data_IF_432223320257
#
_entry.id   IF_432223320257
#
_cell.length_a   1.000
_cell.length_b   1.000
_cell.length_c   1.000
_cell.angle_alpha   90.00
_cell.angle_beta   90.00
_cell.angle_gamma   90.00
#
_symmetry.space_group_name_H-M   'P 1'
#
loop_
_entity.id
_entity.type
_entity.pdbx_description
1 polymer ?
#
# COMPACT_ATOMS: atom_id res chain seq x y z
N UNK A 1 23.45 14.12 7.40
CA UNK A 1 22.89 13.55 5.89
C UNK A 1 22.28 12.15 6.76
N UNK A 2 21.33 12.21 7.87
CA UNK A 2 20.67 11.33 8.15
C UNK A 2 19.04 10.77 7.89
N UNK A 3 18.35 11.99 6.65
CA UNK A 3 16.65 12.16 6.55
C UNK A 3 16.53 11.51 5.03
N UNK A 4 17.67 11.66 4.33
CA UNK A 4 17.24 10.40 3.03
C UNK A 4 17.02 9.56 2.74
N UNK A 5 17.96 8.78 4.09
CA UNK A 5 18.49 6.72 3.93
C UNK A 5 16.91 6.35 4.81
N UNK A 6 16.37 7.32 5.68
CA UNK A 6 15.08 6.60 6.24
C UNK A 6 13.93 6.67 5.12
N UNK A 7 13.58 7.53 4.31
CA UNK A 7 12.47 7.69 3.52
C UNK A 7 13.22 6.46 2.75
N UNK A 8 13.90 6.02 2.41
CA UNK A 8 13.80 4.85 1.07
C UNK A 8 12.93 3.34 1.85
N UNK A 9 13.74 3.23 3.08
CA UNK A 9 12.61 1.71 3.29
C UNK A 9 11.51 1.87 3.12
N UNK A 10 11.03 2.92 3.84
CA UNK A 10 9.53 3.30 4.34
C UNK A 10 8.74 3.40 3.11
N UNK A 11 9.61 3.88 1.76
CA UNK A 11 8.72 3.44 0.41
C UNK A 11 8.46 2.46 -0.11
N UNK A 12 9.57 1.23 0.13
CA UNK A 12 9.94 0.32 -0.36
C UNK A 12 8.49 -0.53 0.32
N UNK A 13 8.35 -0.15 1.66
CA UNK A 13 7.38 -1.22 2.23
C UNK A 13 5.83 -1.31 2.09
N UNK A 14 5.73 0.36 1.79
CA UNK A 14 4.98 1.04 1.06
C UNK A 14 4.56 0.25 -0.05
N UNK A 15 5.50 0.58 -1.16
CA UNK A 15 5.12 0.19 -2.21
C UNK A 15 4.81 -1.34 -2.60
N UNK A 16 5.80 -2.64 -1.61
CA UNK A 16 5.59 -3.53 -1.49
C UNK A 16 4.09 -4.69 -1.67
N UNK A 17 3.24 -3.73 -0.24
CA UNK A 17 2.58 -4.35 0.28
C UNK A 17 1.06 -3.33 -0.59
N UNK A 18 1.45 -2.29 -1.23
CA UNK A 18 0.55 -1.61 -2.12
C UNK A 18 0.16 -2.75 -3.20
N UNK A 19 1.40 -3.20 -3.83
CA UNK A 19 1.13 -3.69 -4.84
C UNK A 19 0.95 -4.88 -4.71
N UNK A 20 0.82 -5.68 -3.87
CA UNK A 20 0.32 -7.09 -3.67
C UNK A 20 -0.78 -6.53 -2.93
N UNK A 21 -1.91 -5.58 -2.58
CA UNK A 21 -2.97 -5.56 -2.15
C UNK A 21 -3.83 -5.06 -3.86
N UNK A 22 -2.61 -4.45 -4.71
CA UNK A 22 -3.59 -4.33 -5.84
C UNK A 22 -3.40 -5.53 -6.73
N UNK A 23 -2.38 -6.21 -6.45
CA UNK A 23 -2.57 -7.90 -7.43
C UNK A 23 -3.68 -8.70 -6.64
N UNK A 24 -3.96 -8.87 -5.50
CA UNK A 24 -5.13 -9.22 -4.61
C UNK A 24 -6.95 -8.78 -5.35
N UNK A 25 -6.55 -7.70 -4.82
CA UNK A 25 -7.63 -6.84 -5.73
C UNK A 25 -8.25 -7.32 -7.18
N UNK A 26 -6.80 -7.56 -8.02
CA UNK A 26 -7.09 -7.62 -9.25
C UNK A 26 -7.61 -9.23 -9.38
N UNK A 27 -7.01 -9.97 -9.24
CA UNK A 27 -7.51 -11.36 -8.88
C UNK A 27 -8.77 -11.53 -8.55
N UNK A 28 -9.07 -10.70 -7.17
CA UNK A 28 -10.90 -11.18 -6.77
C UNK A 28 -11.49 -10.44 -7.80
N UNK A 29 -11.25 -9.41 -8.04
CA UNK A 29 -12.11 -8.62 -9.24
C UNK A 29 -12.53 -10.04 -10.72
N UNK A 30 -11.46 -10.33 -10.83
CA UNK A 30 -11.28 -11.60 -12.25
C UNK A 30 -11.92 -12.31 -11.93
N UNK A 31 -11.59 -12.70 -10.64
CA UNK A 31 -12.48 -13.95 -10.29
C UNK A 31 -14.22 -14.11 -9.94
N UNK A 32 -15.02 -12.75 -9.75
CA UNK A 32 -16.02 -12.19 -10.03
C UNK A 32 -16.47 -12.62 -12.01
N UNK A 33 -15.56 -12.57 -12.77
CA UNK A 33 -16.04 -12.68 -13.72
C UNK A 33 -16.17 -13.69 -14.60
N UNK A 34 -15.68 -14.60 -13.72
CA UNK A 34 -15.33 -16.55 -14.18
C UNK A 34 -16.77 -17.30 -13.85
N UNK A 35 -16.94 -17.75 -14.99
CA UNK A 35 -18.18 -18.39 -14.73
C UNK A 35 -18.67 -19.85 -14.65
N UNK A 36 -17.37 -20.28 -14.34
CA UNK A 36 -16.70 -21.83 -14.30
C UNK A 36 -16.23 -21.66 -12.32
N UNK A 37 -16.75 -22.41 -11.79
CA UNK A 37 -15.96 -22.96 -10.52
C UNK A 37 -14.63 -23.14 -10.50
N UNK A 38 -14.19 -23.55 -10.82
CA UNK A 38 -12.64 -24.06 -11.43
C UNK A 38 -12.00 -22.77 -11.72
N UNK A 39 -12.22 -21.76 -12.49
CA UNK A 39 -11.85 -20.47 -13.19
C UNK A 39 -11.52 -19.51 -11.73
N UNK A 40 -13.31 -19.50 -11.01
CA UNK A 40 -13.09 -18.88 -9.88
C UNK A 40 -12.01 -19.30 -9.03
N UNK A 41 -12.32 -20.29 -8.13
CA UNK A 41 -10.73 -21.18 -7.89
C UNK A 41 -9.54 -20.83 -7.96
N UNK A 42 -9.51 -20.72 -9.24
CA UNK A 42 -8.20 -20.13 -9.62
C UNK A 42 -7.74 -19.05 -9.15
N UNK A 43 -8.39 -18.15 -9.99
CA UNK A 43 -8.12 -16.76 -9.21
C UNK A 43 -8.11 -16.12 -7.84
N UNK A 44 -9.09 -16.62 -6.49
CA UNK A 44 -9.25 -16.65 -5.41
C UNK A 44 -7.49 -17.21 -5.21
N UNK A 45 -7.06 -18.22 -5.63
CA UNK A 45 -5.52 -18.37 -5.51
C UNK A 45 -4.95 -17.50 -5.59
N UNK A 46 -4.79 -17.13 -6.52
CA UNK A 46 -3.61 -15.87 -6.97
C UNK A 46 -3.85 -14.81 -6.32
N UNK A 47 -5.23 -14.44 -5.74
CA UNK A 47 -5.57 -13.36 -4.71
C UNK A 47 -5.02 -13.23 -3.38
N UNK A 48 -4.80 -14.80 -3.05
CA UNK A 48 -4.46 -15.22 -1.75
C UNK A 48 -2.97 -15.04 -1.66
N UNK A 49 -2.38 -15.47 -2.85
CA UNK A 49 -0.94 -15.19 -3.05
C UNK A 49 -0.42 -13.24 -2.13
N UNK A 50 -1.11 -12.27 -3.29
CA UNK A 50 -1.16 -11.43 -2.86
C UNK A 50 -1.52 -10.74 -1.45
N UNK A 51 -2.62 -11.34 -0.91
CA UNK A 51 -3.06 -10.82 0.56
C UNK A 51 -1.95 -11.60 1.51
N UNK A 52 -0.99 -13.15 1.34
CA UNK A 52 -0.26 -13.64 2.24
C UNK A 52 0.81 -12.97 1.99
N UNK A 53 1.27 -12.00 1.01
CA UNK A 53 2.78 -11.07 0.98
C UNK A 53 2.31 -9.69 1.33
N UNK A 54 0.79 -9.10 1.32
CA UNK A 54 0.51 -8.36 2.49
C UNK A 54 0.47 -8.21 3.75
N UNK A 55 0.57 -9.87 4.13
CA UNK A 55 0.50 -10.17 5.55
C UNK A 55 1.86 -10.05 6.06
N UNK A 56 2.69 -11.08 5.42
CA UNK A 56 3.89 -11.44 5.88
C UNK A 56 4.41 -9.49 5.87
N UNK A 57 4.38 -8.77 4.90
CA UNK A 57 4.77 -7.45 4.89
C UNK A 57 4.34 -6.91 6.31
N UNK A 58 3.56 -6.56 6.66
CA UNK A 58 2.80 -5.85 7.49
C UNK A 58 2.87 -6.49 9.09
N UNK A 59 3.47 -7.73 9.45
CA UNK A 59 4.23 -8.35 10.27
C UNK A 59 5.19 -7.91 10.88
N UNK A 60 6.25 -8.20 9.72
CA UNK A 60 7.32 -7.54 9.34
C UNK A 60 7.81 -6.19 10.26
N UNK A 61 7.32 -5.48 9.28
CA UNK A 61 6.71 -3.71 9.67
C UNK A 61 6.44 -3.66 11.30
N UNK A 62 5.23 -4.73 11.70
CA UNK A 62 4.75 -4.41 13.06
C UNK A 62 6.24 -4.82 14.16
N UNK A 63 6.86 -6.03 13.86
CA UNK A 63 8.20 -6.85 14.37
C UNK A 63 8.90 -5.24 14.52
N UNK A 64 8.96 -4.72 14.08
CA UNK A 64 10.64 -3.17 13.86
C UNK A 64 9.66 -2.14 15.18
N UNK A 65 8.73 -2.41 15.51
CA UNK A 65 8.05 -1.26 16.40
C UNK A 65 7.54 -1.70 17.73
N UNK A 66 7.75 -2.72 18.00
CA UNK A 66 7.39 -3.56 19.58
C UNK A 66 8.78 -3.39 20.24
N UNK A 67 8.95 -3.21 21.41
CA UNK A 67 10.16 -3.29 22.37
C UNK A 67 10.18 -5.22 23.07
N UNK A 68 10.98 -5.20 23.16
CA UNK A 68 11.47 -7.09 23.34
C UNK A 68 10.63 -7.52 24.18
N UNK A 69 10.38 -6.40 25.60
CA UNK A 69 9.54 -6.63 26.92
C UNK A 69 8.12 -7.15 26.95
N UNK A 70 7.91 -6.66 26.02
CA UNK A 70 6.02 -7.27 25.31
C UNK A 70 5.93 -8.25 24.22
N UNK A 71 7.19 -8.57 24.02
CA UNK A 71 6.77 -8.70 22.12
C UNK A 71 5.76 -10.12 22.27
N UNK A 72 6.24 -10.82 23.36
CA UNK A 72 5.39 -12.03 23.14
C UNK A 72 4.12 -12.21 23.67
N UNK A 73 3.59 -10.68 24.60
CA UNK A 73 2.05 -10.47 24.65
C UNK A 73 1.03 -10.20 23.68
N UNK A 74 2.01 -8.91 23.33
CA UNK A 74 1.16 -8.67 22.19
C UNK A 74 1.66 -9.27 20.83
N UNK A 75 2.30 -10.35 20.64
CA UNK A 75 1.76 -11.06 19.30
C UNK A 75 0.91 -12.26 19.95
N UNK A 76 0.58 -12.58 21.15
CA UNK A 76 -0.61 -13.22 21.08
C UNK A 76 -2.20 -12.50 21.05
N UNK A 77 -1.81 -11.49 21.70
CA UNK A 77 -2.88 -11.02 21.12
C UNK A 77 -3.52 -10.30 19.77
N UNK A 78 -1.97 -9.77 18.66
CA UNK A 78 -2.60 -10.01 17.50
C UNK A 78 -3.00 -11.27 16.60
N UNK A 79 -2.01 -12.58 17.44
CA UNK A 79 -2.79 -13.76 16.60
C UNK A 79 -4.09 -13.88 16.90
N UNK A 80 -4.98 -13.93 18.14
CA UNK A 80 -5.90 -14.13 18.36
C UNK A 80 -6.89 -12.89 17.75
N UNK A 81 -6.40 -11.68 17.84
CA UNK A 81 -7.27 -10.96 16.91
C UNK A 81 -7.03 -11.23 15.51
N UNK A 82 -6.54 -11.87 14.51
CA UNK A 82 -6.74 -11.73 13.23
C UNK A 82 -7.56 -12.94 13.13
N UNK A 83 -7.62 -14.05 13.79
CA UNK A 83 -8.44 -15.16 14.37
C UNK A 83 -9.63 -14.79 14.40
N UNK A 84 -10.10 -13.90 15.07
CA UNK A 84 -11.07 -13.60 15.33
C UNK A 84 -11.64 -12.51 14.25
N UNK A 85 -10.81 -11.70 13.84
CA UNK A 85 -11.48 -11.22 12.38
C UNK A 85 -11.96 -11.82 11.40
N UNK A 86 -10.60 -13.04 11.38
CA UNK A 86 -11.34 -14.05 9.94
C UNK A 86 -12.20 -14.79 10.12
N UNK A 87 -12.71 -14.83 11.26
CA UNK A 87 -13.63 -15.28 11.67
C UNK A 87 -14.98 -14.45 11.53
N UNK A 88 -15.08 -13.46 12.31
CA UNK A 88 -16.14 -12.02 11.85
C UNK A 88 -16.38 -12.05 10.59
N UNK A 89 -15.09 -12.34 9.47
CA UNK A 89 -15.24 -11.89 7.78
C UNK A 89 -16.18 -12.91 7.23
N UNK A 90 -15.71 -14.31 7.70
CA UNK A 90 -16.52 -15.48 7.25
C UNK A 90 -18.64 -15.70 7.52
N UNK A 91 -18.81 -15.26 8.77
CA UNK A 91 -19.74 -14.77 9.53
C UNK A 91 -20.64 -13.61 8.44
N UNK A 92 -19.72 -12.81 8.81
CA UNK A 92 -20.39 -11.04 7.46
C UNK A 92 -20.35 -11.71 6.42
N UNK A 93 -19.66 -12.20 5.53
CA UNK A 93 -19.47 -13.00 4.18
C UNK A 93 -20.93 -13.18 3.71
N UNK A 94 -21.43 -14.58 4.54
CA UNK A 94 -22.57 -15.21 4.18
C UNK A 94 -23.89 -13.82 4.40
N UNK A 95 -23.89 -13.04 5.88
CA UNK A 95 -25.18 -12.39 5.63
C UNK A 95 -24.81 -11.36 4.58
N UNK A 96 -23.85 -10.73 3.72
CA UNK A 96 -23.65 -9.87 2.94
C UNK A 96 -23.96 -10.59 1.62
N UNK A 97 -23.53 -11.83 1.26
CA UNK A 97 -23.97 -12.66 -0.02
C UNK A 97 -25.27 -12.41 -0.22
N UNK A 98 -26.32 -13.37 0.91
CA UNK A 98 -27.64 -13.02 0.88
C UNK A 98 -27.89 -11.96 1.04
N UNK A 99 -28.01 -10.99 1.56
CA UNK A 99 -28.31 -9.69 1.31
C UNK A 99 -28.21 -8.54 -0.45
N UNK A 100 -26.96 -9.69 -0.96
CA UNK A 100 -27.06 -8.68 -2.51
C UNK A 100 -27.16 -9.63 -3.45
N UNK A 101 -28.15 -10.89 -3.02
CA UNK A 101 -28.47 -12.03 -3.85
C UNK A 101 -30.04 -11.12 -4.36
N UNK A 102 -30.01 -11.59 -5.94
CA UNK A 102 -31.04 -10.64 -6.73
C UNK A 102 -31.17 -9.09 -6.94
N UNK A 103 -29.93 -8.31 -6.19
CA UNK A 103 -30.30 -7.03 -6.34
C UNK A 103 -29.86 -6.33 -7.81
N UNK A 104 -29.04 -7.18 -8.43
CA UNK A 104 -28.41 -6.58 -9.57
C UNK A 104 -28.89 -7.64 -11.05
N UNK A 105 -28.83 -7.00 -12.08
CA UNK A 105 -29.36 -7.57 -13.13
C UNK A 105 -28.43 -8.88 -13.66
N UNK A 106 -28.70 -9.75 -14.26
CA UNK A 106 -27.68 -10.67 -15.24
C UNK A 106 -26.60 -9.86 -15.90
N UNK A 107 -25.47 -10.08 -15.59
CA UNK A 107 -24.79 -11.31 -15.39
C UNK A 107 -24.75 -11.64 -13.74
N UNK A 108 -24.88 -10.50 -13.43
CA UNK A 108 -25.13 -10.81 -11.30
C UNK A 108 -25.57 -10.88 -10.70
N UNK A 109 -27.01 -11.69 -11.09
CA UNK A 109 -27.53 -12.20 -10.06
C UNK A 109 -27.35 -12.85 -8.89
N UNK A 110 -26.25 -13.35 -8.88
CA UNK A 110 -25.69 -14.37 -7.71
C UNK A 110 -25.05 -12.84 -6.50
N UNK A 111 -25.71 -13.14 -5.47
CA UNK A 111 -25.14 -12.39 -4.41
C UNK A 111 -23.71 -12.73 -4.09
N UNK A 112 -23.23 -13.66 -4.35
CA UNK A 112 -21.70 -13.92 -4.02
C UNK A 112 -20.86 -13.71 -5.45
N UNK A 113 -21.29 -13.54 -6.36
CA UNK A 113 -20.46 -12.74 -7.52
C UNK A 113 -20.08 -11.38 -7.43
N UNK A 114 -21.86 -10.89 -6.66
CA UNK A 114 -21.55 -9.12 -6.56
C UNK A 114 -20.56 -9.11 -5.32
N UNK A 115 -20.46 -10.00 -4.09
CA UNK A 115 -19.90 -9.78 -3.01
C UNK A 115 -18.52 -9.87 -3.69
N UNK A 116 -17.35 -10.27 -4.72
CA UNK A 116 -16.59 -10.73 -5.40
C UNK A 116 -16.15 -9.53 -5.86
N UNK A 117 -17.40 -8.82 -6.90
CA UNK A 117 -16.67 -7.84 -7.48
C UNK A 117 -16.33 -6.62 -6.88
N UNK A 118 -17.51 -5.88 -5.83
CA UNK A 118 -17.52 -5.16 -4.84
C UNK A 118 -15.85 -5.34 -4.09
N UNK A 119 -15.68 -6.84 -3.27
CA UNK A 119 -14.78 -6.56 -2.45
C UNK A 119 -13.69 -6.23 -3.89
N UNK A 120 -13.31 -7.15 -4.66
CA UNK A 120 -12.41 -6.58 -6.00
C UNK A 120 -12.05 -5.30 -5.87
N UNK A 121 -13.19 -4.52 -6.16
CA UNK A 121 -12.80 -2.90 -6.59
C UNK A 121 -12.39 -2.35 -5.09
N UNK A 122 -12.87 -2.52 -4.32
CA UNK A 122 -12.42 -2.23 -3.30
C UNK A 122 -11.11 -2.67 -2.83
N UNK A 123 -10.70 -3.63 -2.81
CA UNK A 123 -9.52 -3.82 -2.49
C UNK A 123 -8.31 -3.41 -3.59
N UNK A 124 -8.85 -3.31 -4.69
CA UNK A 124 -8.14 -2.72 -6.01
C UNK A 124 -7.70 -0.81 -5.56
N UNK A 125 -8.97 -0.59 -4.70
CA UNK A 125 -9.13 1.05 -4.59
C UNK A 125 -8.43 1.41 -3.74
N UNK A 126 -8.41 0.96 -2.64
CA UNK A 126 -7.56 0.43 -1.65
C UNK A 126 -5.97 0.52 -2.48
N UNK A 127 -5.50 -0.34 -2.97
CA UNK A 127 -4.08 -0.72 -3.22
C UNK A 127 -3.84 0.72 -4.13
N UNK A 128 -4.83 0.93 -5.25
CA UNK A 128 -3.92 2.40 -6.05
C UNK A 128 -4.23 3.59 -5.09
N UNK A 129 -5.30 3.66 -3.99
CA UNK A 129 -5.09 4.98 -3.64
C UNK A 129 -3.73 5.00 -3.12
N UNK A 130 -3.04 3.81 -2.22
CA UNK A 130 -2.20 3.85 -1.69
C UNK A 130 -0.68 4.23 -2.48
N UNK A 131 -0.77 3.97 -3.38
CA UNK A 131 0.15 3.65 -4.42
C UNK A 131 0.26 6.13 -4.92
N UNK A 132 -1.09 6.45 -5.01
CA UNK A 132 -1.20 7.73 -5.83
C UNK A 132 -0.84 8.57 -4.49
N UNK A 133 -1.58 7.84 -2.63
CA UNK A 133 -0.77 8.75 -1.97
C UNK A 133 0.81 8.93 -1.97
N UNK A 134 1.51 7.52 -1.80
CA UNK A 134 3.07 7.59 -2.03
C UNK A 134 3.65 8.82 -3.23
N UNK A 135 2.81 8.55 -4.46
CA UNK A 135 3.17 9.39 -5.75
C UNK A 135 2.58 10.82 -5.45
N UNK A 136 2.04 11.25 -4.50
CA UNK A 136 1.20 12.75 -3.82
C UNK A 136 2.46 13.02 -2.88
N UNK A 137 3.41 12.41 -2.37
CA UNK A 137 3.94 12.61 -0.94
C UNK A 137 5.71 12.61 -1.92
N UNK A 138 6.02 12.00 -2.88
CA UNK A 138 6.97 12.13 -3.81
C UNK A 138 6.72 13.59 -4.48
N UNK A 139 5.45 13.84 -5.06
CA UNK A 139 5.31 14.85 -6.00
C UNK A 139 5.40 16.28 -5.19
N UNK A 140 4.75 16.14 -3.97
CA UNK A 140 5.15 17.78 -3.14
C UNK A 140 5.31 17.18 -2.01
N UNK A 141 6.80 17.42 -2.64
CA UNK A 141 8.04 17.96 -1.45
C UNK A 141 7.20 18.85 -1.05
N UNK A 142 6.43 19.22 0.43
CA UNK A 142 5.95 20.31 1.06
C UNK A 142 7.37 20.63 1.45
N UNK A 143 8.42 21.09 1.00
CA UNK A 143 9.63 21.70 1.31
C UNK A 143 9.12 22.87 2.18
N UNK A 144 9.41 22.56 3.62
CA UNK A 144 8.75 23.83 4.82
C UNK A 144 9.75 25.18 3.89
N UNK A 145 8.86 25.90 4.32
CA UNK A 145 9.92 27.46 3.30
C UNK A 145 10.81 27.84 3.84
N UNK A 146 11.56 26.99 4.80
CA UNK A 146 12.78 27.34 5.36
C UNK A 146 13.69 26.60 4.88
N UNK A 147 13.44 24.88 4.61
CA UNK A 147 14.00 24.34 3.82
C UNK A 147 14.56 24.76 1.63
N UNK A 148 13.33 25.49 1.81
CA UNK A 148 13.48 26.61 0.57
C UNK A 148 14.17 27.55 0.35
N UNK A 149 14.46 28.74 1.56
CA UNK A 149 15.68 29.18 1.59
C UNK A 149 16.97 28.82 1.85
N UNK A 150 16.81 27.88 2.30
CA UNK A 150 18.37 27.01 3.00
C UNK A 150 19.16 27.03 1.81
N UNK A 151 18.05 25.78 0.67
CA UNK A 151 18.82 25.29 -0.52
C UNK A 151 19.08 26.76 -1.87
N UNK A 152 18.07 27.86 -1.17
CA UNK A 152 18.31 29.21 -2.26
C UNK A 152 19.52 29.69 -1.84
N UNK A 153 19.77 29.71 -0.62
CA UNK A 153 20.95 30.59 -0.18
C UNK A 153 22.58 29.66 -0.95
N UNK A 154 22.28 28.27 -0.31
CA UNK A 154 23.22 27.59 -0.60
C UNK A 154 23.40 27.81 -2.43
N UNK A 155 22.91 27.75 -2.97
CA UNK A 155 22.95 28.05 -4.26
C UNK A 155 23.79 29.22 -4.62
N UNK A 156 23.02 30.66 -4.21
CA UNK A 156 23.55 31.79 -4.53
C UNK A 156 25.28 31.66 -3.63
N UNK A 157 25.44 30.98 -2.44
CA UNK A 157 26.75 31.00 -2.03
C UNK A 157 27.59 29.89 -2.53
N UNK A 158 27.15 29.20 -3.84
CA UNK A 158 27.87 28.41 -4.57
C UNK A 158 28.31 29.04 -5.64
N UNK A 159 26.87 29.83 -6.01
CA UNK A 159 27.55 30.71 -7.39
C UNK A 159 28.30 31.56 -7.37
N UNK A 160 28.31 32.11 -5.71
CA UNK A 160 29.59 33.33 -5.81
C UNK A 160 30.79 32.67 -5.94
N UNK A 161 30.90 31.46 -5.24
CA UNK A 161 32.39 30.61 -5.12
C UNK A 161 32.90 30.73 -6.67
N UNK A 162 31.90 29.87 -7.31
CA UNK A 162 32.58 29.80 -8.75
C UNK A 162 32.65 30.68 -9.94
N UNK A 163 32.04 32.05 -9.44
CA UNK A 163 32.40 33.26 -10.08
C UNK A 163 33.74 33.86 -10.32
N UNK A 164 34.36 33.40 -8.98
CA UNK A 164 35.63 34.13 -8.54
C UNK A 164 36.71 33.25 -8.99
N UNK A 165 36.59 31.95 -9.81
CA UNK A 165 37.65 31.26 -10.61
C UNK A 165 37.83 31.87 -11.72
N UNK A 166 37.22 32.91 -12.58
CA UNK A 166 36.95 33.60 -13.68
C UNK A 166 37.74 34.97 -13.97
N UNK A 167 38.30 35.57 -13.08
CA UNK A 167 39.10 36.75 -13.38
C UNK A 167 40.51 37.10 -12.32
N UNK A 168 41.11 36.08 -12.35
CA UNK A 168 42.85 36.00 -12.11
C UNK A 168 43.64 35.88 -13.15
N UNK A 169 43.00 36.16 -13.98
CA UNK A 169 44.33 35.71 -15.26
C UNK A 169 44.01 36.45 -16.71
N UNK A 170 44.23 37.79 -16.13
CA UNK A 170 45.22 38.50 -16.74
C UNK A 170 45.25 40.33 -16.47
N UNK A 171 46.25 39.84 -15.41
CA UNK A 171 46.79 41.59 -14.79
C UNK A 171 48.29 41.66 -15.12
N UNK A 172 49.14 41.45 -16.70
CA UNK A 172 50.29 42.06 -17.11
C UNK A 172 50.53 43.17 -16.34
#
# INVERSE_FOLDING_TARGET
>A
MGVAVFSSDRTRFDLTYALSLGLAGLAIALAAFAQTISGAAGWVLVGGIGTGVAYVTGFTHLHGEVDDTLRGRTFAALFTLVRMAMLASFALAVVVANALDGIFPAPFDSGIRNLFAISGVLILGTGSLLILAIRSALLKPDVPPEVRRSIRDASRAFGSMRGRRGDSGYRD
#
